data_IF_798608759386
#
_entry.id   IF_798608759386
#
_cell.length_a   1.000
_cell.length_b   1.000
_cell.length_c   1.000
_cell.angle_alpha   90.00
_cell.angle_beta   90.00
_cell.angle_gamma   90.00
#
_symmetry.space_group_name_H-M   'P 1'
#
loop_
_entity.id
_entity.type
_entity.pdbx_description
1 polymer ?
#
# COMPACT_ATOMS: atom_id res chain seq x y z
N UNK A 1 4.64 -3.17 8.87
CA UNK A 1 5.62 -2.94 8.24
C UNK A 1 6.30 -1.78 8.64
N UNK A 2 8.05 -1.81 8.28
CA UNK A 2 9.30 -0.89 8.54
C UNK A 2 9.84 -0.79 7.58
N UNK A 3 9.67 0.41 6.89
CA UNK A 3 9.68 0.69 6.03
C UNK A 3 10.81 1.51 5.81
N UNK A 4 11.32 1.74 6.77
CA UNK A 4 13.32 2.34 6.99
C UNK A 4 13.73 1.98 7.80
N UNK A 5 15.64 1.26 7.68
CA UNK A 5 15.59 0.79 8.90
C UNK A 5 16.44 1.97 9.36
N UNK A 6 15.98 2.04 11.17
CA UNK A 6 16.16 2.74 11.87
C UNK A 6 17.79 3.59 12.19
N UNK A 7 18.47 2.21 11.90
CA UNK A 7 19.84 2.63 11.53
C UNK A 7 20.46 2.55 10.23
N UNK A 8 20.46 3.84 9.51
CA UNK A 8 20.90 3.82 7.94
C UNK A 8 22.80 3.19 8.24
N UNK A 9 23.14 2.20 7.72
CA UNK A 9 24.12 1.00 7.47
C UNK A 9 24.19 0.83 6.37
N UNK A 10 25.55 0.65 5.45
CA UNK A 10 25.49 -0.55 4.12
C UNK A 10 24.90 -1.34 4.01
N UNK A 11 25.21 -2.24 5.20
CA UNK A 11 24.50 -3.01 5.58
C UNK A 11 23.31 -3.53 4.96
N UNK A 12 22.22 -2.54 5.95
CA UNK A 12 20.74 -1.94 5.60
C UNK A 12 20.13 -1.75 4.27
N UNK A 13 21.54 -0.73 3.46
CA UNK A 13 20.66 -0.30 2.58
C UNK A 13 21.05 -1.41 1.58
N UNK A 14 22.03 -2.57 1.50
CA UNK A 14 22.11 -3.63 0.58
C UNK A 14 20.77 -4.74 0.54
N UNK A 15 21.02 -4.91 1.87
CA UNK A 15 19.83 -5.86 2.63
C UNK A 15 18.17 -4.67 2.68
N UNK A 16 17.96 -4.15 2.81
CA UNK A 16 16.59 -2.96 2.80
C UNK A 16 15.80 -3.60 1.22
N UNK A 17 16.52 -4.42 0.17
CA UNK A 17 15.84 -4.58 -1.23
C UNK A 17 15.20 -6.20 -0.89
N UNK A 18 16.00 -6.54 -0.19
CA UNK A 18 15.35 -8.55 0.34
C UNK A 18 14.38 -8.34 1.72
N UNK A 19 13.82 -7.13 2.32
CA UNK A 19 12.48 -7.22 3.31
C UNK A 19 11.61 -5.70 2.78
N UNK A 20 11.93 -5.11 1.55
CA UNK A 20 10.88 -4.32 0.42
C UNK A 20 10.14 -4.99 -0.40
N UNK A 21 9.37 -4.88 -0.91
CA UNK A 21 8.31 -5.54 -1.67
C UNK A 21 9.03 -5.49 -3.09
N UNK A 22 10.72 -4.44 -3.18
CA UNK A 22 10.96 -4.22 -4.53
C UNK A 22 11.38 -4.74 -5.56
N UNK A 23 11.40 -5.98 -4.98
CA UNK A 23 12.18 -7.16 -6.02
C UNK A 23 11.21 -7.96 -6.92
N UNK A 24 9.84 -8.55 -6.20
CA UNK A 24 9.05 -9.00 -7.38
C UNK A 24 7.69 -9.02 -6.81
N UNK A 25 6.72 -7.63 -5.94
CA UNK A 25 5.78 -7.77 -5.29
C UNK A 25 4.55 -7.18 -6.23
N UNK A 26 3.50 -7.81 -6.24
CA UNK A 26 2.09 -7.03 -6.40
C UNK A 26 2.36 -5.74 -6.11
N UNK A 27 2.29 -4.77 -5.21
CA UNK A 27 2.52 -3.61 -4.72
C UNK A 27 3.62 -2.76 -5.09
N UNK A 28 4.65 -3.15 -5.89
CA UNK A 28 6.00 -2.62 -6.18
C UNK A 28 6.04 -1.23 -6.56
N UNK A 29 4.90 -1.14 -7.10
CA UNK A 29 4.43 0.45 -7.71
C UNK A 29 4.24 1.59 -6.86
N UNK A 30 3.55 0.72 -5.74
CA UNK A 30 3.14 2.12 -5.17
C UNK A 30 3.51 2.13 -3.73
N UNK A 31 4.85 0.65 -3.70
CA UNK A 31 6.03 0.94 -2.82
C UNK A 31 7.06 1.96 -2.95
N UNK A 32 7.52 2.24 -4.61
CA UNK A 32 8.24 2.90 -4.99
C UNK A 32 7.39 4.32 -4.96
N UNK A 33 6.57 4.75 -5.18
CA UNK A 33 6.28 5.96 -5.54
C UNK A 33 5.93 6.59 -3.80
N UNK A 34 5.77 5.47 -2.96
CA UNK A 34 5.43 6.01 -1.31
C UNK A 34 7.12 6.19 -1.18
N UNK A 35 8.13 4.91 -1.23
CA UNK A 35 9.51 5.73 -1.35
C UNK A 35 10.46 6.88 -1.79
N UNK A 36 9.87 6.88 -2.92
CA UNK A 36 10.20 8.38 -3.80
C UNK A 36 9.98 9.65 -2.99
N UNK A 37 8.77 9.45 -2.57
CA UNK A 37 8.08 10.83 -1.62
C UNK A 37 8.89 10.80 -0.25
N UNK A 38 9.07 9.87 0.34
CA UNK A 38 9.51 9.90 1.83
C UNK A 38 11.33 10.33 1.43
N UNK A 39 11.99 9.91 0.57
CA UNK A 39 13.17 10.33 0.24
C UNK A 39 12.75 11.90 -0.23
N UNK A 40 11.92 12.23 -0.80
CA UNK A 40 11.57 13.82 -1.00
C UNK A 40 11.67 14.62 -0.13
N UNK A 41 10.74 14.27 1.08
CA UNK A 41 10.51 15.41 1.76
C UNK A 41 11.02 14.77 3.62
N UNK A 42 11.73 13.52 3.27
CA UNK A 42 12.60 12.88 4.52
C UNK A 42 11.42 12.69 5.69
N UNK A 43 11.79 11.89 6.90
CA UNK A 43 10.37 11.21 7.59
C UNK A 43 9.91 11.56 8.29
N UNK A 44 10.22 13.42 8.91
CA UNK A 44 9.05 14.02 9.66
C UNK A 44 7.55 14.63 8.64
N UNK A 45 8.33 15.02 7.43
CA UNK A 45 7.62 15.96 7.10
C UNK A 45 6.88 14.77 5.92
N UNK A 46 7.07 13.82 5.38
CA UNK A 46 7.35 12.61 5.02
C UNK A 46 5.57 12.09 5.19
N UNK A 47 5.19 11.69 6.65
CA UNK A 47 4.64 11.67 7.23
C UNK A 47 3.24 11.87 7.33
N UNK A 48 2.91 13.46 6.82
CA UNK A 48 1.94 14.05 6.64
C UNK A 48 1.65 14.02 5.19
N UNK A 49 2.60 14.76 3.81
CA UNK A 49 2.69 14.78 2.83
C UNK A 49 2.51 13.66 1.64
N UNK A 50 3.05 12.04 2.69
CA UNK A 50 3.36 10.92 2.02
C UNK A 50 2.42 9.95 2.26
N UNK A 51 1.45 10.71 3.09
CA UNK A 51 -0.07 10.13 3.72
C UNK A 51 -1.21 9.44 2.94
N UNK A 52 -1.46 10.19 1.68
CA UNK A 52 -2.38 9.21 0.58
C UNK A 52 -1.48 7.79 -0.31
N UNK A 53 0.08 8.24 -0.39
CA UNK A 53 0.68 7.35 -1.15
C UNK A 53 0.82 5.91 -0.15
N UNK A 54 1.10 6.61 1.35
CA UNK A 54 1.07 5.54 2.23
C UNK A 54 -0.23 4.22 2.26
N UNK A 55 -1.30 5.20 2.58
CA UNK A 55 -2.75 4.51 1.89
C UNK A 55 -2.63 3.81 0.94
N UNK A 56 -2.15 3.78 0.03
CA UNK A 56 -2.39 3.48 -1.43
C UNK A 56 -1.55 1.76 -1.60
N UNK A 57 -0.23 1.99 -0.99
CA UNK A 57 0.33 0.92 -0.54
C UNK A 57 -0.09 0.14 0.31
N UNK A 58 -0.61 1.11 1.44
CA UNK A 58 -1.64 -0.03 2.56
C UNK A 58 -2.80 -0.67 1.74
N UNK A 59 -3.66 -0.33 1.07
CA UNK A 59 -4.66 -0.85 0.30
C UNK A 59 -4.46 -2.09 -0.74
N UNK A 60 -2.76 -1.97 -1.20
CA UNK A 60 -1.95 -2.86 -2.40
C UNK A 60 -2.02 -3.96 -1.29
N UNK A 61 -1.43 -3.62 -0.01
CA UNK A 61 -1.44 -4.84 0.73
C UNK A 61 -2.26 -6.20 0.90
N UNK A 62 -3.26 -4.97 1.50
CA UNK A 62 -4.60 -5.34 2.79
C UNK A 62 -5.79 -5.88 1.68
N UNK A 63 -5.83 -5.63 0.35
CA UNK A 63 -7.23 -5.19 -0.76
C UNK A 63 -7.96 -5.07 -0.08
N UNK A 64 -8.38 -4.50 1.25
CA UNK A 64 -9.81 -4.31 1.95
C UNK A 64 -10.78 -3.22 1.22
N UNK A 65 -9.93 -2.51 0.68
CA UNK A 65 -11.25 -1.35 -0.51
C UNK A 65 -11.67 -2.38 -1.35
N UNK A 66 -10.79 -2.97 -1.95
CA UNK A 66 -11.45 -3.93 -3.46
C UNK A 66 -12.17 -5.25 -2.75
N UNK A 67 -12.34 -5.25 -1.52
CA UNK A 67 -13.29 -6.63 -1.26
C UNK A 67 -14.34 -6.23 -0.77
N UNK A 68 -14.34 -5.02 0.30
CA UNK A 68 -15.44 -3.81 0.14
C UNK A 68 -16.51 -3.79 -1.00
N UNK A 69 -15.67 -3.45 -2.26
CA UNK A 69 -15.98 -2.86 -3.39
C UNK A 69 -16.90 -3.97 -3.88
N UNK A 70 -16.37 -4.98 -3.97
CA UNK A 70 -17.05 -6.42 -4.35
C UNK A 70 -18.20 -6.86 -3.46
N UNK A 71 -18.37 -6.78 -2.26
CA UNK A 71 -19.42 -7.55 -1.47
C UNK A 71 -20.57 -6.48 -1.27
N UNK A 72 -19.76 -5.08 -2.05
CA UNK A 72 -21.45 -4.03 -2.33
C UNK A 72 -22.18 -4.51 -3.69
N UNK A 73 -21.11 -4.77 -4.45
CA UNK A 73 -21.82 -5.48 -5.45
C UNK A 73 -22.65 -6.92 -6.14
N UNK A 74 -22.16 -7.47 -4.96
CA UNK A 74 -22.98 -8.84 -4.69
C UNK A 74 -24.14 -8.79 -4.09
N UNK A 75 -23.93 -7.35 -2.92
CA UNK A 75 -25.29 -7.18 -2.13
C UNK A 75 -26.32 -6.96 -3.00
N UNK A 76 -25.75 -5.57 -3.95
CA UNK A 76 -27.11 -5.03 -4.74
C UNK A 76 -27.86 -6.19 -6.11
N UNK A 77 -26.71 -6.83 -6.39
CA UNK A 77 -27.03 -8.10 -7.10
C UNK A 77 -28.18 -8.78 -6.55
N UNK A 78 -27.95 -9.35 -5.47
CA UNK A 78 -29.12 -9.83 -4.48
C UNK A 78 -30.30 -9.06 -4.58
N UNK A 79 -30.39 -7.95 -4.23
CA UNK A 79 -31.09 -7.76 -4.00
C UNK A 79 -32.54 -7.29 -4.94
N UNK A 80 -31.60 -7.32 -6.12
CA UNK A 80 -32.16 -6.91 -7.73
C UNK A 80 -33.23 -8.46 -7.83
N UNK A 81 -32.82 -9.80 -7.49
CA UNK A 81 -33.31 -11.05 -7.53
C UNK A 81 -34.27 -11.41 -6.31
N UNK A 82 -34.45 -10.73 -5.63
CA UNK A 82 -35.53 -10.31 -4.47
C UNK A 82 -36.17 -9.75 -5.12
N UNK A 83 -35.99 -8.18 -5.78
CA UNK A 83 -37.42 -7.86 -6.46
C UNK A 83 -38.23 -8.31 -8.03
N UNK A 84 -37.55 -9.34 -8.46
CA UNK A 84 -38.27 -9.76 -9.50
C UNK A 84 -38.86 -11.13 -9.53
N UNK A 85 -39.33 -11.11 -8.25
CA UNK A 85 -39.57 -12.32 -8.00
C UNK A 85 -40.24 -12.69 -6.69
#
# INVERSE_FOLDING_TARGET
>A
MSISPFLRSPFTDVTGGLVSQQMLGRCQKQEGRFMDCLEAYGLDRGKVKCASLFEDFHECQTSTKQFKRFMVRIQSRNLILWSEN
#
